data_IF_792615188661
#
_entry.id   IF_792615188661
#
_cell.length_a   1.000
_cell.length_b   1.000
_cell.length_c   1.000
_cell.angle_alpha   90.00
_cell.angle_beta   90.00
_cell.angle_gamma   90.00
#
_symmetry.space_group_name_H-M   'P 1'
#
loop_
_entity.id
_entity.type
_entity.pdbx_description
1 polymer ?
#
# COMPACT_ATOMS: atom_id res chain seq x y z
N UNK A 1 -13.06 13.99 32.99
CA UNK A 1 -12.93 15.08 31.33
C UNK A 1 -11.60 15.29 31.37
N UNK A 2 -11.02 14.66 30.60
CA UNK A 2 -9.80 14.79 29.76
C UNK A 2 -10.30 14.68 28.77
N UNK A 3 -9.81 15.91 28.23
CA UNK A 3 -10.19 16.13 26.20
C UNK A 3 -9.03 15.16 25.45
N UNK A 4 -9.50 13.91 24.81
CA UNK A 4 -8.66 13.01 23.94
C UNK A 4 -8.76 14.34 22.64
N UNK A 5 -7.81 15.21 22.86
CA UNK A 5 -7.54 15.86 21.19
C UNK A 5 -8.31 15.31 20.41
N UNK A 6 -9.23 15.58 19.64
CA UNK A 6 -9.12 15.45 18.01
C UNK A 6 -8.28 15.02 17.68
N UNK A 7 -7.43 14.20 17.38
CA UNK A 7 -6.81 13.79 16.32
C UNK A 7 -7.17 13.13 14.63
N UNK A 8 -6.75 13.34 13.80
CA UNK A 8 -6.96 13.04 12.59
C UNK A 8 -6.57 11.84 12.69
N UNK A 9 -7.90 10.70 13.28
CA UNK A 9 -7.31 9.15 13.63
C UNK A 9 -7.95 8.52 12.19
N UNK A 10 -7.25 8.52 11.24
CA UNK A 10 -7.10 7.59 9.91
C UNK A 10 -6.55 6.41 9.95
N UNK A 11 -6.22 5.98 11.17
CA UNK A 11 -6.38 4.36 11.85
C UNK A 11 -6.72 4.05 13.00
N UNK A 12 -7.28 2.85 13.28
CA UNK A 12 -7.54 2.26 14.54
C UNK A 12 -6.29 0.93 14.35
N UNK A 13 -5.66 1.15 15.87
CA UNK A 13 -4.14 0.10 15.66
C UNK A 13 -5.52 -0.63 17.16
N UNK A 14 -5.21 -2.23 16.84
CA UNK A 14 -6.08 -2.84 17.72
C UNK A 14 -5.24 -4.25 18.27
N UNK A 15 -4.20 -4.72 19.05
CA UNK A 15 -4.21 -5.82 19.34
C UNK A 15 -2.76 -5.47 17.85
N UNK A 16 -3.34 -6.80 16.93
CA UNK A 16 -2.33 -6.83 16.53
C UNK A 16 -2.94 -6.27 14.85
N UNK A 17 -4.09 -5.55 14.49
CA UNK A 17 -5.12 -5.17 13.64
C UNK A 17 -4.96 -3.65 13.61
N UNK A 18 -3.92 -3.50 12.17
CA UNK A 18 -4.52 -2.15 11.56
C UNK A 18 -5.51 -1.74 10.47
N UNK A 19 -6.34 -1.23 11.43
CA UNK A 19 -8.17 -0.86 10.46
C UNK A 19 -8.34 0.63 10.19
N UNK A 20 -8.46 1.10 8.77
CA UNK A 20 -8.81 2.36 8.26
C UNK A 20 -10.24 1.98 8.29
N UNK A 21 -10.96 3.42 9.01
CA UNK A 21 -12.32 3.20 8.97
C UNK A 21 -12.76 4.28 8.23
N UNK A 22 -12.74 4.59 7.39
CA UNK A 22 -13.03 6.11 6.55
C UNK A 22 -11.85 5.85 5.45
N UNK A 23 -12.52 6.11 4.06
CA UNK A 23 -11.29 5.74 3.01
C UNK A 23 -11.32 7.35 2.68
N UNK A 24 -10.26 7.87 2.28
CA UNK A 24 -9.59 9.04 1.92
C UNK A 24 -9.30 9.09 0.68
N UNK A 25 -9.50 9.60 -0.84
CA UNK A 25 -8.55 9.29 -1.63
C UNK A 25 -7.55 9.93 -1.75
N UNK A 26 -7.46 11.46 -0.79
CA UNK A 26 -6.32 12.44 -1.23
C UNK A 26 -4.80 10.97 -0.27
N UNK A 27 -4.64 10.17 0.13
CA UNK A 27 -3.84 9.10 0.61
C UNK A 27 -4.11 8.22 0.38
N UNK A 28 -4.62 7.51 -1.11
CA UNK A 28 -4.98 6.27 -1.61
C UNK A 28 -3.24 5.78 -1.90
N UNK A 29 -2.44 6.27 -2.56
CA UNK A 29 -1.06 5.71 -2.37
C UNK A 29 -0.31 5.39 -1.32
N UNK A 30 -0.27 6.19 0.35
CA UNK A 30 0.31 5.83 1.30
C UNK A 30 -0.67 5.09 1.55
N UNK A 31 -2.25 4.71 1.47
CA UNK A 31 -2.72 3.46 2.24
C UNK A 31 -2.37 2.04 1.83
N UNK A 32 -2.07 2.39 -0.08
CA UNK A 32 -1.84 1.24 -0.53
C UNK A 32 -0.42 0.47 0.00
N UNK A 33 0.58 1.45 0.24
CA UNK A 33 1.62 1.07 0.98
C UNK A 33 1.58 0.39 2.37
N UNK A 34 1.00 0.97 3.24
CA UNK A 34 0.92 0.68 4.28
C UNK A 34 0.39 -1.14 4.10
N UNK A 35 -0.95 -1.21 3.69
CA UNK A 35 -1.63 -2.26 3.38
C UNK A 35 -1.16 -3.49 2.37
N UNK A 36 0.20 -3.35 1.99
CA UNK A 36 1.05 -3.90 1.22
C UNK A 36 1.06 -5.41 1.88
N UNK A 37 0.65 -6.38 1.25
CA UNK A 37 0.97 -7.90 2.13
C UNK A 37 1.99 -8.60 0.85
N UNK A 38 2.96 -9.93 1.79
CA UNK A 38 4.18 -9.48 1.53
C UNK A 38 4.55 -11.20 2.15
N UNK A 39 5.30 -12.04 1.27
CA UNK A 39 5.86 -13.41 2.06
C UNK A 39 7.24 -13.18 1.83
N UNK A 40 8.19 -12.22 1.34
CA UNK A 40 9.35 -12.18 0.98
C UNK A 40 9.98 -12.84 -0.42
N UNK A 41 9.44 -13.35 -1.00
CA UNK A 41 9.28 -13.58 -2.63
C UNK A 41 8.29 -13.11 -3.37
N UNK A 42 6.97 -12.84 -2.99
CA UNK A 42 6.12 -12.17 -3.51
C UNK A 42 5.54 -10.43 -2.81
N UNK A 43 5.29 -9.87 -3.41
CA UNK A 43 4.51 -9.11 -1.97
C UNK A 43 3.53 -8.14 -3.36
N UNK A 44 2.22 -7.66 -2.77
CA UNK A 44 1.01 -7.09 -3.44
C UNK A 44 0.97 -5.81 -2.65
N UNK A 45 0.59 -4.34 -3.32
CA UNK A 45 0.47 -3.54 -2.28
C UNK A 45 -0.98 -3.48 -2.55
N UNK A 46 -1.30 -2.96 -1.37
CA UNK A 46 -3.03 -3.12 -1.15
C UNK A 46 -4.00 -2.23 -1.75
N UNK A 47 -4.03 -1.97 -3.07
CA UNK A 47 -4.99 -1.53 -3.88
C UNK A 47 -5.77 -2.54 -3.65
N UNK A 48 -7.25 -1.29 -4.38
CA UNK A 48 -8.29 -2.15 -4.49
C UNK A 48 -8.78 -3.01 -5.59
N UNK A 49 -9.14 -4.84 -5.14
CA UNK A 49 -8.81 -5.23 -6.50
C UNK A 49 -10.13 -4.85 -7.73
N UNK A 50 -11.21 -4.30 -7.49
CA UNK A 50 -12.19 -3.45 -8.42
C UNK A 50 -11.45 -2.96 -9.21
N UNK A 51 -10.28 -2.08 -8.55
CA UNK A 51 -9.65 -0.98 -9.36
C UNK A 51 -10.04 0.98 -8.70
N UNK A 52 -9.32 1.26 -8.57
CA UNK A 52 -9.81 2.99 -8.41
C UNK A 52 -9.26 3.75 -9.20
N UNK A 53 -10.07 4.95 -9.61
CA UNK A 53 -9.05 5.74 -10.09
C UNK A 53 -7.94 6.49 -9.67
N UNK A 54 -6.67 6.86 -10.32
CA UNK A 54 -5.25 7.17 -9.59
C UNK A 54 -5.12 5.75 -8.57
N UNK A 55 -5.34 5.04 -8.88
CA UNK A 55 -4.82 3.54 -8.02
C UNK A 55 -3.29 3.31 -8.69
N UNK A 56 -2.27 2.86 -7.84
CA UNK A 56 -1.26 2.17 -8.12
C UNK A 56 -1.24 1.03 -7.42
N UNK A 57 -1.98 0.00 -8.10
CA UNK A 57 -1.66 -1.34 -7.92
C UNK A 57 0.14 -1.91 -8.51
N UNK A 58 0.47 -2.71 -7.58
CA UNK A 58 2.00 -3.11 -7.83
C UNK A 58 1.81 -4.81 -7.56
N UNK A 59 2.39 -5.33 -8.00
CA UNK A 59 2.60 -6.55 -7.67
C UNK A 59 4.40 -7.06 -8.41
N UNK A 60 5.42 -7.12 -7.23
CA UNK A 60 6.54 -7.49 -6.70
C UNK A 60 6.73 -9.23 -7.04
N UNK A 61 8.03 -9.65 -7.80
CA UNK A 61 8.61 -10.79 -7.69
C UNK A 61 9.86 -10.61 -7.68
N UNK A 62 10.44 -10.89 -6.62
CA UNK A 62 11.94 -11.46 -6.44
C UNK A 62 12.32 -12.24 -7.27
N UNK A 63 13.65 -11.27 -8.04
CA UNK A 63 14.09 -12.51 -8.99
C UNK A 63 13.78 -11.87 -10.90
N UNK A 64 12.39 -10.99 -11.04
CA UNK A 64 11.86 -10.45 -11.99
C UNK A 64 12.26 -9.38 -12.34
N UNK A 65 12.99 -9.14 -12.86
CA UNK A 65 13.35 -7.28 -12.80
C UNK A 65 13.07 -7.06 -14.52
N UNK A 66 12.69 -5.57 -14.75
CA UNK A 66 12.73 -4.52 -15.89
C UNK A 66 14.18 -4.69 -16.50
N UNK A 67 14.15 -5.01 -18.14
CA UNK A 67 15.86 -4.60 -18.48
C UNK A 67 15.71 -3.22 -19.49
N UNK A 68 14.91 -2.29 -18.62
CA UNK A 68 15.42 -1.00 -19.06
C UNK A 68 16.37 -0.50 -19.18
N UNK A 69 17.22 -0.12 -20.59
CA UNK A 69 18.44 0.26 -20.88
C UNK A 69 18.50 2.07 -20.14
N UNK A 70 19.89 1.79 -19.33
CA UNK A 70 20.54 3.06 -18.90
C UNK A 70 20.50 3.77 -17.85
N UNK A 71 19.68 3.59 -16.73
CA UNK A 71 19.95 4.03 -15.17
C UNK A 71 19.58 2.94 -14.63
N UNK A 72 18.98 2.34 -14.02
CA UNK A 72 18.65 1.46 -12.70
C UNK A 72 17.83 -0.14 -13.01
N UNK A 73 18.67 -1.09 -12.40
CA UNK A 73 17.79 -2.16 -12.39
C UNK A 73 16.64 -2.04 -11.02
N UNK A 74 15.15 -2.17 -11.64
CA UNK A 74 14.12 -2.22 -10.88
C UNK A 74 13.28 -3.31 -10.54
N UNK A 75 12.93 -3.91 -9.42
CA UNK A 75 11.81 -5.20 -9.51
C UNK A 75 10.15 -4.40 -11.13
N UNK A 76 9.82 -5.34 -11.75
CA UNK A 76 8.60 -5.52 -12.84
C UNK A 76 7.50 -5.34 -12.18
N UNK A 77 7.05 -4.49 -12.42
CA UNK A 77 5.32 -5.09 -12.08
C UNK A 77 5.11 -5.82 -12.51
N UNK A 78 4.47 -7.10 -12.04
CA UNK A 78 3.85 -8.12 -12.74
C UNK A 78 2.36 -7.91 -12.88
N UNK A 79 1.80 -8.52 -13.76
CA UNK A 79 0.29 -8.34 -14.24
C UNK A 79 -0.80 -9.19 -12.98
#
# INVERSE_FOLDING_TARGET
MTTDNERNCHFIYKDWDVIETKFDPSQLHHKETVFTVGNGYLGTRGSFEEGYPGAMGATLIQGVYDDVPIVYTELANCP
#
